data_IF_957147697961
#
_entry.id   IF_957147697961
#
_cell.length_a   1.000
_cell.length_b   1.000
_cell.length_c   1.000
_cell.angle_alpha   90.00
_cell.angle_beta   90.00
_cell.angle_gamma   90.00
#
_symmetry.space_group_name_H-M   'P 1'
#
loop_
_entity.id
_entity.type
_entity.pdbx_description
1 polymer ?
#
# COMPACT_ATOMS: atom_id res chain seq x y z
N UNK A 1 -4.66 13.48 -28.42
CA UNK A 1 -5.06 13.53 -26.96
C UNK A 1 -4.78 12.46 -26.00
N UNK A 2 -4.05 12.25 -24.89
CA UNK A 2 -3.08 11.95 -23.77
C UNK A 2 -4.40 10.96 -23.58
N UNK A 3 -4.43 9.28 -23.46
CA UNK A 3 -4.96 8.55 -22.65
C UNK A 3 -4.87 8.94 -21.12
N UNK A 4 -4.93 9.93 -20.63
CA UNK A 4 -5.33 9.37 -19.31
C UNK A 4 -5.98 8.20 -18.49
N UNK A 5 -5.84 7.85 -17.71
CA UNK A 5 -6.56 6.16 -17.17
C UNK A 5 -7.92 7.33 -16.59
N UNK A 6 -8.75 6.11 -17.23
CA UNK A 6 -10.24 6.78 -16.81
C UNK A 6 -10.95 6.60 -15.54
N UNK A 7 -10.96 7.77 -15.30
CA UNK A 7 -11.87 8.71 -14.38
C UNK A 7 -12.29 7.29 -13.27
N UNK A 8 -11.39 7.69 -11.97
CA UNK A 8 -12.24 7.76 -10.49
C UNK A 8 -11.54 6.19 -9.94
N UNK A 9 -10.37 5.94 -10.66
CA UNK A 9 -9.97 5.11 -9.41
C UNK A 9 -8.37 5.53 -9.34
N UNK A 10 -7.96 5.70 -7.98
CA UNK A 10 -6.85 5.55 -7.52
C UNK A 10 -6.20 4.50 -7.38
N UNK A 11 -5.26 4.26 -8.09
CA UNK A 11 -4.60 2.85 -7.42
C UNK A 11 -2.92 2.80 -6.95
N UNK A 12 -2.55 2.28 -6.12
CA UNK A 12 -1.04 2.14 -5.72
C UNK A 12 -0.85 3.27 -4.93
N UNK A 13 0.25 4.32 -5.58
CA UNK A 13 0.54 5.41 -4.74
C UNK A 13 -0.41 6.51 -4.82
N UNK A 14 -1.56 6.62 -5.67
CA UNK A 14 -2.83 7.36 -5.30
C UNK A 14 -3.78 7.30 -4.22
N UNK A 15 -3.85 5.52 -3.90
CA UNK A 15 -5.08 4.88 -3.44
C UNK A 15 -4.25 5.35 -2.00
N UNK A 16 -2.60 5.21 -1.73
CA UNK A 16 -2.20 5.39 0.01
C UNK A 16 -2.80 7.00 0.05
N UNK A 17 -2.25 7.79 -0.77
CA UNK A 17 -2.43 9.05 -0.45
C UNK A 17 -4.24 9.75 -0.08
N UNK A 18 -4.99 8.63 -0.83
CA UNK A 18 -6.46 9.37 -0.82
C UNK A 18 -6.82 8.64 0.77
N UNK A 19 -6.68 7.29 0.73
CA UNK A 19 -6.91 6.26 2.38
C UNK A 19 -5.82 7.14 3.37
N UNK A 20 -4.83 7.82 3.37
CA UNK A 20 -4.13 8.56 4.16
C UNK A 20 -4.63 10.20 4.33
N UNK A 21 -5.78 10.52 3.29
CA UNK A 21 -5.66 12.16 3.22
C UNK A 21 -6.06 12.71 4.69
N UNK A 22 -5.82 13.89 5.19
CA UNK A 22 -5.59 14.47 6.43
C UNK A 22 -5.11 13.95 7.41
N UNK A 23 -3.92 12.89 7.70
CA UNK A 23 -2.88 12.91 8.49
C UNK A 23 -2.39 14.19 8.81
N UNK A 24 -1.70 14.21 9.91
CA UNK A 24 -0.87 14.91 10.10
C UNK A 24 0.44 14.90 10.43
N UNK A 25 1.74 15.28 9.82
CA UNK A 25 3.08 15.20 9.35
C UNK A 25 3.59 15.83 10.58
N UNK A 26 5.06 15.77 11.01
CA UNK A 26 5.49 14.21 10.87
C UNK A 26 4.82 13.12 11.48
N UNK A 27 4.90 11.90 11.11
CA UNK A 27 4.36 10.90 11.67
C UNK A 27 5.51 8.91 11.87
N UNK A 28 5.15 8.73 12.81
CA UNK A 28 6.18 7.67 12.88
C UNK A 28 5.07 5.66 12.29
N UNK A 29 6.37 5.75 11.24
CA UNK A 29 5.45 4.24 11.09
C UNK A 29 4.53 3.32 11.65
N UNK A 30 5.03 3.10 12.87
CA UNK A 30 4.30 2.22 13.99
C UNK A 30 2.92 2.89 14.12
N UNK A 31 2.94 4.49 14.97
CA UNK A 31 1.83 5.10 14.76
C UNK A 31 0.71 5.16 13.51
N UNK A 32 1.23 4.97 12.34
CA UNK A 32 0.80 5.02 11.01
C UNK A 32 -0.15 3.53 11.51
N UNK A 33 0.93 2.54 11.18
CA UNK A 33 0.80 1.29 11.22
C UNK A 33 -0.68 0.90 12.42
N UNK A 34 -0.65 1.81 13.32
CA UNK A 34 -1.84 1.76 14.28
C UNK A 34 -2.84 2.27 14.63
N UNK A 35 -2.97 3.64 13.64
CA UNK A 35 -4.04 4.11 13.46
C UNK A 35 -4.83 3.78 12.35
N UNK A 36 -4.15 3.59 11.04
CA UNK A 36 -4.16 3.25 9.81
C UNK A 36 -4.01 1.74 9.53
N UNK A 37 -3.17 1.09 9.69
CA UNK A 37 -2.50 -0.27 9.34
C UNK A 37 -3.85 -1.15 8.97
N UNK A 38 -4.96 -1.07 9.41
CA UNK A 38 -6.18 -1.61 9.34
C UNK A 38 -7.29 -1.39 7.82
N UNK A 39 -6.50 -0.22 7.37
CA UNK A 39 -7.27 0.25 6.31
C UNK A 39 -6.35 -1.07 4.45
N UNK A 40 -7.64 -1.21 3.67
CA UNK A 40 -7.01 -1.38 2.82
C UNK A 40 -6.90 -0.91 1.80
N UNK A 41 -6.11 -0.63 0.86
CA UNK A 41 -5.82 0.03 -0.33
C UNK A 41 -5.53 -0.64 -1.71
N UNK A 42 -6.66 -0.55 -2.39
CA UNK A 42 -6.64 -0.67 -4.05
C UNK A 42 -5.51 -1.17 -4.75
N UNK A 43 -4.18 -1.62 -4.54
CA UNK A 43 -2.74 -1.34 -5.25
C UNK A 43 -3.27 -1.70 -6.57
N UNK A 44 -3.74 -2.62 -7.26
CA UNK A 44 -4.12 -3.15 -8.49
C UNK A 44 -5.83 -3.50 -8.67
N UNK A 45 -6.20 -3.13 -10.13
CA UNK A 45 -7.45 -3.60 -10.10
C UNK A 45 -7.98 -5.04 -9.60
N UNK A 46 -8.89 -5.20 -8.58
CA UNK A 46 -9.14 -6.14 -7.38
C UNK A 46 -7.88 -6.81 -6.75
N UNK A 47 -6.89 -6.12 -6.64
CA UNK A 47 -6.04 -6.19 -5.85
C UNK A 47 -5.84 -5.33 -4.23
N UNK A 48 -6.49 -5.91 -3.29
CA UNK A 48 -6.30 -4.93 -2.37
C UNK A 48 -4.85 -5.27 -0.87
N UNK A 49 -4.49 -4.34 -0.49
CA UNK A 49 -3.38 -4.90 0.19
C UNK A 49 -3.82 -4.24 1.67
N UNK A 50 -3.25 -4.48 2.20
CA UNK A 50 -3.29 -3.77 4.06
C UNK A 50 -2.42 -2.97 3.97
N UNK A 51 -2.71 -1.65 4.81
CA UNK A 51 -1.44 -0.44 4.57
C UNK A 51 -0.80 -1.23 5.67
N UNK A 52 -0.59 -2.20 6.77
CA UNK A 52 0.21 -2.42 7.68
C UNK A 52 1.47 -3.35 7.01
N UNK A 53 1.24 -4.00 5.54
CA UNK A 53 1.97 -4.87 5.04
C UNK A 53 2.89 -4.04 4.38
N UNK A 54 1.82 -3.01 4.06
CA UNK A 54 2.96 -2.25 2.72
C UNK A 54 4.01 -1.35 3.69
N UNK A 55 3.64 -0.59 4.68
CA UNK A 55 4.51 0.05 5.84
C UNK A 55 5.37 -1.12 6.67
N UNK A 56 5.41 -2.22 6.49
CA UNK A 56 6.40 -3.04 7.76
C UNK A 56 7.11 -3.70 6.54
N UNK A 57 7.30 -3.51 4.89
CA UNK A 57 8.02 -3.59 3.95
C UNK A 57 9.02 -2.41 3.82
N UNK A 58 8.57 -1.21 4.96
CA UNK A 58 9.15 0.16 4.18
C UNK A 58 10.05 -0.11 5.22
N UNK A 59 11.76 0.47 4.94
CA UNK A 59 12.71 0.30 5.82
C UNK A 59 12.95 2.21 6.82
N UNK A 60 11.78 2.70 5.86
CA UNK A 60 11.53 4.06 6.94
C UNK A 60 10.52 4.22 8.26
N UNK A 61 11.36 4.54 8.87
CA UNK A 61 10.68 4.23 10.53
C UNK A 61 9.75 5.76 10.88
N UNK A 62 10.05 7.00 9.98
CA UNK A 62 9.43 8.28 10.08
C UNK A 62 9.00 9.26 8.52
N UNK A 63 8.04 9.20 8.36
CA UNK A 63 7.74 10.19 7.44
C UNK A 63 7.30 11.62 7.79
N UNK A 64 8.62 12.55 7.35
CA UNK A 64 8.15 13.93 7.30
C UNK A 64 6.99 14.93 6.47
N UNK A 65 6.51 13.82 5.43
CA UNK A 65 4.82 14.41 4.89
C UNK A 65 4.49 13.14 3.65
N UNK A 66 3.23 13.65 3.26
CA UNK A 66 2.50 12.90 2.33
C UNK A 66 3.73 12.59 1.37
N UNK A 67 4.47 13.41 0.21
CA UNK A 67 4.89 13.01 -0.73
C UNK A 67 6.11 11.91 -0.17
N UNK A 68 6.96 11.80 1.37
CA UNK A 68 7.86 11.28 1.49
C UNK A 68 7.54 9.73 1.66
N UNK A 69 6.33 9.91 2.47
CA UNK A 69 5.73 8.70 2.59
C UNK A 69 5.44 7.87 1.20
N UNK A 70 4.47 8.53 0.24
CA UNK A 70 3.80 7.98 -0.94
C UNK A 70 5.76 7.78 -1.55
N UNK A 71 6.62 8.45 -1.53
CA UNK A 71 7.91 8.05 -2.36
C UNK A 71 8.23 6.87 -1.36
N UNK A 72 8.43 6.53 -0.73
CA UNK A 72 8.58 5.35 0.16
C UNK A 72 8.24 3.84 -0.21
N UNK A 73 6.96 4.07 -1.03
CA UNK A 73 6.16 2.70 -1.14
C UNK A 73 6.61 2.67 -2.58
N UNK A 74 6.63 3.69 -3.62
CA UNK A 74 7.48 3.17 -5.36
C UNK A 74 8.30 1.68 -5.15
N UNK A 75 8.69 1.87 -4.48
CA UNK A 75 9.61 0.53 -4.91
C UNK A 75 9.16 -0.88 -4.56
N UNK A 76 8.02 -0.97 -3.57
CA UNK A 76 6.83 -1.68 -2.83
C UNK A 76 6.23 -2.72 -3.95
N UNK A 77 5.48 -1.84 -5.15
CA UNK A 77 4.79 -1.55 -5.49
C UNK A 77 5.45 -2.14 -7.30
N UNK A 78 6.56 -2.14 -6.93
CA UNK A 78 7.23 -2.44 -8.52
C UNK A 78 7.73 -4.07 -8.70
N UNK A 79 7.40 -5.00 -7.26
CA UNK A 79 7.89 -6.15 -7.59
C UNK A 79 6.75 -7.10 -7.13
N UNK A 80 6.02 -7.39 -8.71
CA UNK A 80 5.42 -8.58 -8.98
C UNK A 80 6.14 -9.16 -9.30
N UNK A 81 6.04 -10.22 -8.43
CA UNK A 81 6.76 -11.68 -8.18
C UNK A 81 6.20 -12.55 -6.66
N UNK A 82 5.11 -12.97 -7.66
CA UNK A 82 4.63 -14.56 -6.53
C UNK A 82 4.64 -13.93 -4.67
N UNK A 83 2.82 -13.78 -4.89
CA UNK A 83 2.27 -14.02 -3.71
C UNK A 83 2.20 -15.79 -3.73
N UNK A 84 2.94 -16.50 -2.78
CA UNK A 84 2.32 -18.44 -2.92
C UNK A 84 1.30 -18.33 -2.53
N UNK A 85 -0.17 -18.52 -3.39
CA UNK A 85 -1.23 -19.18 -2.77
C UNK A 85 -1.20 -20.23 -2.21
N UNK A 86 -1.67 -20.42 -0.88
CA UNK A 86 -1.69 -21.12 0.11
C UNK A 86 -2.29 -22.58 -0.37
N UNK A 87 -1.44 -23.40 -1.25
CA UNK A 87 -1.52 -24.80 -1.37
C UNK A 87 -1.42 -25.38 -0.16
N UNK A 88 -2.98 -25.39 0.27
CA UNK A 88 -3.07 -26.46 1.62
C UNK A 88 -3.36 -27.49 1.06
N UNK A 89 -2.41 -27.94 1.64
CA UNK A 89 -1.73 -29.60 0.93
C UNK A 89 -3.11 -30.92 1.12
N UNK A 90 -3.66 -30.96 0.04
CA UNK A 90 -4.72 -31.59 -0.38
C UNK A 90 -3.88 -33.50 -0.72
N UNK A 91 -2.96 -34.08 0.36
CA UNK A 91 -2.78 -35.54 0.45
C UNK A 91 -3.53 -35.88 0.94
N UNK A 92 -4.71 -36.46 0.50
CA UNK A 92 -5.29 -37.52 0.67
C UNK A 92 -4.50 -38.80 0.28
N UNK A 93 -4.70 -39.89 1.27
CA UNK A 93 -4.50 -40.91 1.05
C UNK A 93 -3.36 -42.03 1.73
#
# INVERSE_FOLDING_TARGET
>A
MVRGPSKGRAYGEAAVTQALKGIAFPISKEQLIKEHGHKEVEVKKGEYILLEDIFTKSQKDRFSSMRDLVSSLKPSFKKGGKQPSKARAARSS
#
